data_IF_345689750862
#
_entry.id   IF_345689750862
#
_cell.length_a   1.000
_cell.length_b   1.000
_cell.length_c   1.000
_cell.angle_alpha   90.00
_cell.angle_beta   90.00
_cell.angle_gamma   90.00
#
_symmetry.space_group_name_H-M   'P 1'
#
loop_
_entity.id
_entity.type
_entity.pdbx_description
1 polymer ?
#
# COMPACT_ATOMS: atom_id res chain seq x y z
N UNK A 1 -2.58 -1.95 -0.12
CA UNK A 1 -3.34 -1.53 0.64
C UNK A 1 -2.22 -0.55 1.44
N UNK A 2 -3.26 1.29 1.37
CA UNK A 2 -2.35 2.22 2.06
C UNK A 2 -2.89 2.97 2.51
N UNK A 3 -2.82 3.50 3.79
CA UNK A 3 -3.79 4.58 4.12
C UNK A 3 -2.97 5.95 5.35
N UNK A 4 -3.64 6.96 5.64
CA UNK A 4 -3.22 7.84 5.97
C UNK A 4 -3.88 8.08 7.45
N UNK A 5 -3.59 8.00 8.55
CA UNK A 5 -3.68 7.77 10.27
C UNK A 5 -3.39 8.60 10.93
N UNK A 6 -4.34 9.48 11.69
CA UNK A 6 -3.61 10.71 13.05
C UNK A 6 -2.97 9.79 14.21
N UNK A 7 -1.58 10.40 14.41
CA UNK A 7 -0.54 9.29 15.16
C UNK A 7 -1.47 9.40 16.53
N UNK A 8 -2.53 10.13 16.89
CA UNK A 8 -3.54 10.17 18.34
C UNK A 8 -4.34 8.40 18.02
N UNK A 9 -4.22 8.04 17.24
CA UNK A 9 -5.19 6.84 16.89
C UNK A 9 -3.73 5.60 17.50
N UNK A 10 -3.06 5.75 18.13
CA UNK A 10 -1.36 4.68 18.17
C UNK A 10 -2.34 4.29 19.78
N UNK A 11 -2.63 4.76 20.25
CA UNK A 11 -2.88 3.97 21.72
C UNK A 11 -4.07 3.05 21.67
N UNK A 12 -5.24 3.31 21.37
CA UNK A 12 -6.78 2.62 20.36
C UNK A 12 -6.12 1.20 19.28
N UNK A 13 -5.04 1.84 18.60
CA UNK A 13 -4.74 0.38 18.27
C UNK A 13 -3.88 -0.61 18.72
N UNK A 14 -2.87 0.12 19.96
CA UNK A 14 -2.05 -0.87 20.62
C UNK A 14 -3.64 -1.63 21.48
N UNK A 15 -4.31 -1.22 21.74
CA UNK A 15 -5.58 -1.82 22.53
C UNK A 15 -6.22 -2.69 21.62
N UNK A 16 -6.54 -2.96 20.38
CA UNK A 16 -7.26 -3.85 19.42
C UNK A 16 -6.45 -4.88 19.59
N UNK A 17 -4.66 -4.36 19.12
CA UNK A 17 -4.04 -5.61 19.04
C UNK A 17 -3.35 -6.52 19.96
N UNK A 18 -3.38 -5.48 21.00
CA UNK A 18 -2.32 -6.54 22.52
C UNK A 18 -3.83 -7.29 23.20
N UNK A 19 -5.10 -6.04 23.76
CA UNK A 19 -6.06 -6.68 24.50
C UNK A 19 -7.60 -7.33 23.58
N UNK A 20 -7.83 -6.78 22.58
CA UNK A 20 -8.66 -7.47 21.74
C UNK A 20 -8.48 -8.45 21.48
N UNK A 21 -7.30 -8.45 20.71
CA UNK A 21 -6.07 -10.05 19.71
C UNK A 21 -6.84 -9.56 18.17
N UNK A 22 -7.57 -8.39 17.76
CA UNK A 22 -7.43 -8.21 16.31
C UNK A 22 -6.31 -8.26 15.63
N UNK A 23 -6.50 -8.69 14.55
CA UNK A 23 -5.64 -9.24 13.30
C UNK A 23 -6.12 -8.54 12.04
N UNK A 24 -7.03 -8.58 11.78
CA UNK A 24 -7.99 -7.68 10.25
C UNK A 24 -8.15 -6.71 10.62
N UNK A 25 -6.89 -5.50 9.96
CA UNK A 25 -7.20 -4.24 9.59
C UNK A 25 -8.91 -3.92 9.27
N UNK A 26 -9.35 -4.00 8.49
CA UNK A 26 -10.12 -3.57 8.10
C UNK A 26 -11.34 -3.49 9.36
N UNK A 27 -11.09 -4.55 10.32
CA UNK A 27 -12.11 -4.26 11.03
C UNK A 27 -11.99 -3.89 12.25
N UNK A 28 -10.25 -2.74 12.78
CA UNK A 28 -10.25 -1.74 13.00
C UNK A 28 -10.54 -0.26 12.42
N UNK A 29 -10.40 -0.77 11.58
CA UNK A 29 -10.41 0.65 10.81
C UNK A 29 -12.32 1.13 10.36
N UNK A 30 -12.62 -0.12 10.30
CA UNK A 30 -14.50 0.46 10.38
C UNK A 30 -14.69 1.46 11.37
N UNK A 31 -14.33 1.03 12.79
CA UNK A 31 -14.44 1.78 14.22
C UNK A 31 -14.17 3.42 14.02
N UNK A 32 -13.90 3.37 13.05
CA UNK A 32 -12.66 5.37 13.09
C UNK A 32 -12.99 6.05 11.88
N UNK A 33 -14.55 5.39 10.96
CA UNK A 33 -15.13 5.84 9.49
C UNK A 33 -13.69 5.70 8.62
N UNK A 34 -13.64 5.57 7.16
CA UNK A 34 -12.52 5.83 6.13
C UNK A 34 -13.34 6.55 4.94
N UNK A 35 -12.98 6.87 3.92
CA UNK A 35 -12.90 7.52 2.92
C UNK A 35 -11.92 6.60 1.88
N UNK A 36 -12.50 6.24 0.94
CA UNK A 36 -11.43 5.85 -0.17
C UNK A 36 -11.11 6.71 -0.91
N UNK A 37 -9.73 7.04 -1.34
CA UNK A 37 -9.14 7.61 -2.48
C UNK A 37 -8.48 7.21 -3.67
N UNK A 38 -8.84 7.46 -5.02
CA UNK A 38 -8.53 6.64 -6.01
C UNK A 38 -7.31 7.45 -6.31
N UNK A 39 -6.37 6.38 -6.73
CA UNK A 39 -5.01 7.11 -7.54
C UNK A 39 -5.08 6.17 -8.79
N UNK A 40 -4.92 7.15 -9.78
CA UNK A 40 -4.54 6.93 -11.22
C UNK A 40 -3.06 5.73 -10.88
N UNK A 41 -3.20 4.83 -12.33
CA UNK A 41 -1.78 3.93 -12.35
C UNK A 41 -0.73 5.29 -12.86
N UNK A 42 0.29 5.08 -12.77
CA UNK A 42 1.67 5.67 -13.14
C UNK A 42 2.53 5.39 -14.36
N UNK A 43 2.95 5.65 -15.37
CA UNK A 43 3.32 5.45 -16.25
C UNK A 43 5.19 5.33 -16.11
N UNK A 44 5.58 3.56 -16.27
CA UNK A 44 6.77 3.72 -16.17
C UNK A 44 7.13 2.66 -17.78
N UNK A 45 7.79 3.82 -18.45
CA UNK A 45 8.59 2.85 -19.44
C UNK A 45 7.10 3.04 -20.52
N UNK A 46 6.14 3.92 -20.47
CA UNK A 46 4.92 3.14 -21.39
C UNK A 46 3.76 2.48 -20.72
N UNK A 47 4.55 1.87 -19.66
CA UNK A 47 3.33 0.18 -19.08
C UNK A 47 3.11 1.24 -17.60
N UNK A 48 1.17 1.30 -17.47
CA UNK A 48 0.73 1.73 -16.47
C UNK A 48 0.71 0.58 -15.22
N UNK A 49 0.92 1.21 -14.12
CA UNK A 49 1.43 0.55 -12.83
C UNK A 49 0.57 1.14 -11.56
N UNK A 50 0.04 0.44 -11.12
CA UNK A 50 -0.18 0.97 -9.36
C UNK A 50 0.62 1.20 -8.79
N UNK A 51 0.44 2.30 -8.28
CA UNK A 51 1.66 3.16 -7.21
C UNK A 51 2.07 2.44 -5.60
N UNK A 52 1.09 1.55 -5.99
CA UNK A 52 1.22 0.96 -4.31
C UNK A 52 1.54 -0.51 -4.82
N UNK A 53 1.82 -1.02 -6.16
CA UNK A 53 2.22 -2.15 -6.37
C UNK A 53 3.04 -2.76 -5.03
N UNK A 54 2.47 -4.37 -4.16
CA UNK A 54 3.12 -5.05 -3.65
C UNK A 54 3.69 -6.39 -4.12
N UNK A 55 5.24 -6.52 -4.25
CA UNK A 55 6.02 -7.90 -4.40
C UNK A 55 5.62 -9.00 -3.35
N UNK A 56 4.68 -9.51 -3.17
CA UNK A 56 4.79 -10.59 -2.00
C UNK A 56 4.75 -12.06 -2.55
N UNK A 57 5.44 -12.29 -3.78
CA UNK A 57 5.39 -13.45 -4.62
C UNK A 57 6.74 -13.41 -4.83
N UNK A 58 7.71 -14.38 -5.10
CA UNK A 58 9.28 -14.47 -5.87
C UNK A 58 9.07 -14.12 -6.99
N UNK A 59 8.18 -14.17 -8.30
CA UNK A 59 8.23 -13.65 -9.21
C UNK A 59 7.35 -12.09 -9.66
N UNK A 60 7.02 -11.50 -8.74
CA UNK A 60 6.66 -10.11 -8.92
C UNK A 60 7.96 -9.02 -8.87
N UNK A 61 9.03 -9.60 -8.20
CA UNK A 61 10.75 -9.58 -8.53
C UNK A 61 11.18 -9.03 -9.73
N UNK A 62 10.82 -9.90 -10.82
CA UNK A 62 10.93 -9.91 -12.25
C UNK A 62 10.27 -8.67 -12.68
N UNK A 63 8.83 -8.68 -12.34
CA UNK A 63 8.33 -7.31 -12.68
C UNK A 63 9.38 -6.22 -12.54
N UNK A 64 9.47 -6.20 -10.89
CA UNK A 64 10.42 -4.84 -10.11
C UNK A 64 11.25 -4.79 -11.23
N UNK A 65 12.04 -5.30 -11.48
CA UNK A 65 13.22 -5.58 -12.30
C UNK A 65 13.17 -4.94 -13.42
N UNK A 66 12.42 -5.49 -14.07
CA UNK A 66 11.60 -5.11 -16.07
C UNK A 66 11.73 -3.37 -15.22
N UNK A 67 10.73 -3.04 -14.74
CA UNK A 67 10.69 -1.72 -14.15
C UNK A 67 11.22 -0.42 -14.27
N UNK A 68 12.31 -1.45 -13.24
CA UNK A 68 12.89 -0.01 -13.09
C UNK A 68 14.31 0.28 -14.31
N UNK A 69 14.17 -0.83 -14.87
CA UNK A 69 15.50 -0.65 -16.15
C UNK A 69 14.58 0.23 -17.13
N UNK A 70 13.38 0.03 -17.32
CA UNK A 70 12.36 1.09 -17.85
C UNK A 70 12.51 2.44 -17.52
N UNK A 71 11.95 2.38 -16.71
CA UNK A 71 12.43 3.77 -15.56
C UNK A 71 13.63 4.78 -16.09
N UNK A 72 15.02 3.89 -15.83
CA UNK A 72 16.00 4.62 -16.25
C UNK A 72 16.03 5.03 -17.47
N UNK A 73 15.36 4.13 -18.62
CA UNK A 73 15.56 4.61 -20.45
C UNK A 73 14.39 5.75 -19.99
N UNK A 74 13.51 6.01 -19.38
CA UNK A 74 12.70 6.98 -19.79
C UNK A 74 13.31 8.17 -19.17
N UNK A 75 14.51 8.53 -18.34
CA UNK A 75 14.71 9.51 -17.75
C UNK A 75 16.10 10.51 -18.31
N UNK A 76 16.45 9.44 -20.36
CA UNK A 76 17.58 10.30 -21.26
C UNK A 76 16.29 10.99 -21.86
#
# INVERSE_FOLDING_TARGET
MVGLWPVSLREDLRKALVEEGLRKVDRWTERHGISHVEFEDVLIGGKAIDPFFNANKPHDLDEVEELLVLNEKSGG
#
